data_IF_829645872488
#
_entry.id   IF_829645872488
#
_cell.length_a   1.000
_cell.length_b   1.000
_cell.length_c   1.000
_cell.angle_alpha   90.00
_cell.angle_beta   90.00
_cell.angle_gamma   90.00
#
_symmetry.space_group_name_H-M   'P 1'
#
loop_
_entity.id
_entity.type
_entity.pdbx_description
1 polymer ?
#
# COMPACT_ATOMS: atom_id res chain seq x y z
N UNK A 1 -4.09 9.61 -15.39
CA UNK A 1 -4.47 9.50 -14.19
C UNK A 1 -3.76 8.48 -13.28
N UNK A 2 -3.21 9.01 -12.26
CA UNK A 2 -2.04 7.81 -11.78
C UNK A 2 -3.30 7.26 -10.27
N UNK A 3 -2.81 5.99 -10.64
CA UNK A 3 -3.36 4.83 -9.10
C UNK A 3 -1.75 4.51 -8.41
N UNK A 4 -2.29 4.19 -7.60
CA UNK A 4 -1.45 3.44 -6.13
C UNK A 4 -1.95 2.12 -5.66
N UNK A 5 -1.36 1.27 -5.66
CA UNK A 5 -1.77 0.16 -4.41
C UNK A 5 -0.94 0.38 -3.70
N UNK A 6 -1.53 0.01 -2.56
CA UNK A 6 -0.92 0.18 -0.98
C UNK A 6 -0.12 -1.03 -0.59
N UNK A 7 0.34 -1.02 0.15
CA UNK A 7 0.90 -2.50 0.73
C UNK A 7 0.37 -2.36 2.52
N UNK A 8 0.14 -2.71 3.33
CA UNK A 8 -0.46 -3.20 4.44
C UNK A 8 0.18 -2.36 5.42
N UNK A 9 1.48 -2.58 5.70
CA UNK A 9 2.08 -1.60 6.49
C UNK A 9 2.07 -0.18 6.16
N UNK A 10 2.31 0.11 5.11
CA UNK A 10 1.77 1.32 4.60
C UNK A 10 0.21 2.11 5.51
N UNK A 11 -0.13 1.26 5.28
CA UNK A 11 -1.67 1.38 5.40
C UNK A 11 -1.69 2.22 7.46
N UNK A 12 -1.35 1.02 7.93
CA UNK A 12 -1.01 1.08 9.57
C UNK A 12 -0.29 2.15 9.96
N UNK A 13 0.94 2.37 9.05
CA UNK A 13 1.97 3.71 8.91
C UNK A 13 0.90 4.92 10.01
N UNK A 14 -0.04 4.80 9.12
CA UNK A 14 -1.33 6.11 8.92
C UNK A 14 -1.57 6.20 10.53
N UNK A 15 -1.74 5.11 11.18
CA UNK A 15 -2.13 5.37 12.35
C UNK A 15 -1.02 4.97 13.35
N UNK A 16 0.32 4.32 13.27
CA UNK A 16 1.43 4.49 14.21
C UNK A 16 2.36 5.74 13.90
N UNK A 17 2.12 6.08 13.18
CA UNK A 17 3.26 7.36 12.49
C UNK A 17 2.21 8.53 12.42
N UNK A 18 0.90 8.59 12.50
CA UNK A 18 0.06 9.95 12.42
C UNK A 18 -0.10 10.57 11.46
N UNK A 19 0.47 10.10 10.23
CA UNK A 19 0.68 10.75 8.65
C UNK A 19 -0.68 10.11 7.95
N UNK A 20 -0.78 11.31 6.72
CA UNK A 20 -2.02 11.11 6.24
C UNK A 20 -1.67 10.86 4.89
N UNK A 21 -1.49 9.82 4.38
CA UNK A 21 -0.48 9.09 3.26
C UNK A 21 -1.66 9.36 2.03
N UNK A 22 -3.07 9.40 2.50
CA UNK A 22 -3.73 9.95 0.74
C UNK A 22 -3.90 10.99 1.09
N UNK A 23 -3.52 12.22 1.80
CA UNK A 23 -3.78 13.72 1.39
C UNK A 23 -2.68 13.75 0.61
N UNK A 24 -1.23 13.19 1.05
CA UNK A 24 0.09 13.41 -0.02
C UNK A 24 -0.16 12.62 -1.51
N UNK A 25 -0.49 11.30 -1.48
CA UNK A 25 -0.99 11.11 -2.78
C UNK A 25 -1.85 11.71 -3.68
N UNK A 26 -3.10 12.52 -3.04
CA UNK A 26 -3.70 13.12 -3.92
C UNK A 26 -3.19 14.17 -4.38
N UNK A 27 -2.22 14.35 -3.42
CA UNK A 27 -1.36 16.17 -3.56
C UNK A 27 -0.78 15.84 -5.25
N UNK A 28 -0.22 14.59 -5.00
CA UNK A 28 0.53 14.67 -6.09
C UNK A 28 -0.14 13.75 -7.11
N UNK A 29 -1.38 14.01 -7.25
CA UNK A 29 -1.98 13.64 -8.66
C UNK A 29 -2.69 12.27 -8.56
N UNK A 30 -2.46 11.23 -7.53
CA UNK A 30 -2.84 10.32 -7.51
C UNK A 30 -4.43 10.28 -7.17
N UNK A 31 -5.60 9.57 -8.20
CA UNK A 31 -6.79 9.32 -7.97
C UNK A 31 -7.48 8.29 -7.71
N UNK A 32 -7.01 7.33 -7.72
CA UNK A 32 -7.40 5.88 -7.98
C UNK A 32 -6.49 5.39 -7.19
N UNK A 33 -7.16 4.26 -5.88
CA UNK A 33 -6.02 3.59 -4.78
C UNK A 33 -6.92 2.40 -4.50
N UNK A 34 -6.06 1.19 -4.90
CA UNK A 34 -6.63 0.10 -4.95
C UNK A 34 -5.87 -1.08 -3.91
N UNK A 35 -6.35 -1.74 -3.44
CA UNK A 35 -5.41 -2.59 -2.47
C UNK A 35 -6.42 -4.44 -2.55
N UNK A 36 -5.48 -5.34 -2.61
CA UNK A 36 -5.70 -6.41 -3.25
C UNK A 36 -6.61 -7.31 -1.91
N UNK A 37 -7.39 -8.09 -2.29
CA UNK A 37 -8.28 -8.83 -1.31
C UNK A 37 -7.58 -9.70 0.16
N UNK A 38 -6.11 -10.06 -0.65
CA UNK A 38 -5.11 -10.50 0.58
C UNK A 38 -4.89 -9.44 1.59
N UNK A 39 -4.64 -8.07 1.46
CA UNK A 39 -4.69 -7.10 2.02
C UNK A 39 -5.35 -7.19 3.10
N UNK A 40 -6.63 -6.75 2.98
CA UNK A 40 -8.26 -6.82 3.49
C UNK A 40 -7.81 -8.34 4.71
N UNK A 41 -7.63 -9.53 3.98
CA UNK A 41 -7.24 -10.48 4.56
C UNK A 41 -6.12 -10.34 5.49
N UNK A 42 -4.99 -10.19 4.97
CA UNK A 42 -4.07 -10.08 6.39
C UNK A 42 -4.74 -8.60 7.35
N UNK A 43 -4.85 -7.60 6.91
CA UNK A 43 -5.35 -6.94 8.07
C UNK A 43 -6.51 -7.05 9.00
N UNK A 44 -7.81 -8.57 8.33
CA UNK A 44 -8.64 -8.95 9.70
C UNK A 44 -7.84 -10.13 10.57
N UNK A 45 -6.95 -10.48 9.77
CA UNK A 45 -6.36 -11.49 10.64
C UNK A 45 -5.31 -10.29 11.95
N UNK A 46 -4.35 -9.73 11.39
CA UNK A 46 -3.83 -8.77 12.31
C UNK A 46 -5.01 -8.05 13.62
N UNK A 47 -5.83 -7.90 13.12
CA UNK A 47 -6.73 -6.99 13.79
C UNK A 47 -7.20 -7.72 15.02
N UNK A 48 -7.15 -9.21 15.02
CA UNK A 48 -7.28 -10.59 15.65
C UNK A 48 -6.62 -10.91 16.73
N UNK A 49 -5.23 -10.89 15.93
CA UNK A 49 -3.56 -11.37 16.54
C UNK A 49 -3.09 -10.41 17.29
N UNK A 50 -3.48 -9.41 17.10
CA UNK A 50 -2.58 -8.35 17.91
C UNK A 50 -3.19 -7.52 19.04
N UNK A 51 -2.61 -6.91 19.41
CA UNK A 51 -3.24 -6.23 20.70
C UNK A 51 -2.37 -4.64 20.50
N UNK A 52 -3.31 -3.41 21.84
CA UNK A 52 -3.09 -2.51 21.98
C UNK A 52 -3.47 -1.23 20.39
N UNK A 53 -2.07 -1.37 19.95
CA UNK A 53 -1.48 0.16 19.06
C UNK A 53 -1.76 -0.49 18.06
N UNK A 54 -1.14 -1.82 17.61
CA UNK A 54 -1.18 -2.30 16.53
C UNK A 54 -2.40 -2.87 16.19
N UNK A 55 -2.99 -3.28 16.85
CA UNK A 55 -4.61 -3.63 16.72
C UNK A 55 -5.48 -2.30 16.38
N UNK A 56 -5.18 -1.32 16.86
CA UNK A 56 -5.64 -0.25 16.74
C UNK A 56 -5.81 0.49 15.67
N UNK A 57 -4.11 0.07 15.05
CA UNK A 57 -3.35 0.56 13.42
C UNK A 57 -4.50 -0.48 12.43
N UNK A 58 -4.62 -2.02 13.11
CA UNK A 58 -5.04 -2.43 11.87
C UNK A 58 -6.47 -2.07 11.40
N UNK A 59 -7.35 -2.13 12.48
CA UNK A 59 -8.50 -1.05 12.19
C UNK A 59 -8.35 0.15 11.86
N UNK A 60 -7.89 1.24 11.86
CA UNK A 60 -7.66 2.00 11.24
C UNK A 60 -7.56 1.95 10.53
N UNK A 61 -6.71 1.20 9.44
CA UNK A 61 -6.42 0.65 7.97
C UNK A 61 -7.03 0.25 7.14
N UNK A 62 -7.91 -0.77 8.05
CA UNK A 62 -9.12 -1.00 7.59
C UNK A 62 -10.10 0.01 6.92
N UNK A 63 -10.67 1.33 7.81
CA UNK A 63 -11.36 2.30 7.80
C UNK A 63 -10.80 2.51 6.28
N UNK A 64 -9.59 2.93 6.08
CA UNK A 64 -9.19 3.95 5.34
C UNK A 64 -9.23 3.00 3.91
N UNK A 65 -8.88 1.28 3.97
CA UNK A 65 -9.43 0.78 2.87
C UNK A 65 -11.17 1.26 2.43
N UNK A 66 -11.49 0.99 3.28
CA UNK A 66 -12.84 1.38 3.30
C UNK A 66 -13.45 2.95 2.51
N UNK A 67 -12.69 3.50 3.28
CA UNK A 67 -12.64 5.08 2.36
C UNK A 67 -12.53 5.47 1.38
N UNK A 68 -10.84 4.97 1.26
CA UNK A 68 -10.30 5.59 -0.09
C UNK A 68 -9.97 4.42 -1.04
N UNK A 69 -10.24 3.05 -0.76
CA UNK A 69 -9.50 2.12 -2.05
C UNK A 69 -10.56 1.07 -2.25
N UNK A 70 -10.45 1.01 -3.72
CA UNK A 70 -11.23 -0.65 -4.23
C UNK A 70 -10.20 -1.61 -4.32
N UNK A 71 -11.30 -2.68 -3.05
CA UNK A 71 -10.37 -3.64 -3.18
C UNK A 71 -10.81 -4.45 -4.66
N UNK A 72 -9.57 -5.26 -4.73
CA UNK A 72 -9.62 -5.86 -5.99
C UNK A 72 -9.08 -7.45 -5.97
N UNK A 73 -10.17 -8.28 -6.35
CA UNK A 73 -9.98 -10.21 -6.29
C UNK A 73 -8.43 -10.00 -7.42
N UNK A 74 -7.48 -10.90 -6.47
CA UNK A 74 -6.35 -11.06 -7.25
C UNK A 74 -5.77 -12.38 -7.00
N UNK A 75 -5.57 -13.55 -7.78
CA UNK A 75 -4.98 -14.98 -7.38
C UNK A 75 -3.92 -14.83 -7.37
N UNK A 76 -3.34 -14.79 -6.00
CA UNK A 76 -1.73 -15.44 -5.89
C UNK A 76 -1.79 -16.21 -4.50
N UNK A 77 -0.81 -16.11 -4.45
CA UNK A 77 -0.37 -17.07 -3.23
C UNK A 77 -0.04 -16.22 -2.07
N UNK A 78 -0.08 -15.00 -1.95
CA UNK A 78 0.51 -14.59 -0.87
C UNK A 78 0.05 -13.17 -1.15
N UNK A 79 0.36 -12.66 0.15
CA UNK A 79 0.15 -10.43 -0.01
C UNK A 79 1.46 -9.89 -1.17
N UNK A 80 1.97 -10.66 -1.10
CA UNK A 80 3.50 -9.71 -1.13
C UNK A 80 3.23 -9.96 -3.46
N UNK A 81 3.11 -11.53 -3.75
CA UNK A 81 2.70 -11.56 -5.13
C UNK A 81 1.31 -10.91 -5.30
N UNK A 82 0.07 -10.63 -4.56
CA UNK A 82 -0.88 -10.01 -5.06
C UNK A 82 -0.69 -8.64 -5.21
N UNK A 83 -0.17 -7.62 -4.14
CA UNK A 83 0.71 -6.84 -4.48
C UNK A 83 1.28 -6.39 -5.68
N UNK A 84 1.73 -6.97 -5.96
CA UNK A 84 2.72 -7.19 -7.40
C UNK A 84 1.92 -7.56 -8.51
N UNK A 85 0.83 -8.06 -8.57
CA UNK A 85 0.41 -8.39 -9.55
C UNK A 85 -1.00 -7.56 -10.30
N UNK A 86 -1.51 -6.89 -8.47
CA UNK A 86 -1.88 -6.13 -8.61
C UNK A 86 -1.74 -4.67 -9.64
N UNK A 87 -0.23 -4.07 -9.01
CA UNK A 87 0.72 -2.92 -9.41
C UNK A 87 0.36 -2.96 -10.79
N UNK A 88 1.04 -4.12 -11.55
CA UNK A 88 1.01 -4.36 -12.85
C UNK A 88 0.02 -4.50 -13.31
N UNK A 89 -0.90 -5.06 -13.41
CA UNK A 89 -1.96 -5.45 -14.24
C UNK A 89 -2.90 -4.14 -14.33
N UNK A 90 -2.85 -3.06 -13.38
CA UNK A 90 -3.52 -1.92 -13.51
C UNK A 90 -2.26 -0.65 -13.92
N UNK A 91 -1.25 -0.88 -13.98
CA UNK A 91 -0.03 0.02 -14.06
C UNK A 91 -0.45 0.85 -13.48
N UNK A 92 0.04 0.49 -11.99
CA UNK A 92 -0.22 2.18 -10.56
C UNK A 92 1.49 1.47 -10.51
N UNK A 93 1.44 2.72 -9.27
CA UNK A 93 2.58 2.59 -8.66
C UNK A 93 1.95 1.90 -7.32
N UNK A 94 3.46 1.10 -6.91
CA UNK A 94 3.03 0.41 -5.74
C UNK A 94 4.18 0.96 -4.41
N UNK A 95 3.07 1.53 -3.15
CA UNK A 95 3.45 2.09 -2.23
C UNK A 95 3.67 1.24 -1.08
N UNK A 96 4.93 0.60 -0.90
CA UNK A 96 5.63 -0.20 0.03
C UNK A 96 6.89 0.38 0.62
N UNK A 97 6.90 -0.22 1.99
CA UNK A 97 8.05 0.51 2.60
C UNK A 97 9.99 -0.67 3.10
N UNK A 98 8.82 -2.46 2.53
CA UNK A 98 9.31 -3.05 2.57
C UNK A 98 10.42 -3.78 0.99
N UNK A 99 11.48 -3.88 1.80
CA UNK A 99 12.64 -3.55 0.64
C UNK A 99 12.87 -4.49 0.00
N UNK A 100 12.37 -6.04 0.12
CA UNK A 100 12.20 -7.16 -0.45
C UNK A 100 11.15 -6.75 -1.74
N UNK A 101 9.70 -6.16 -1.12
CA UNK A 101 8.97 -5.78 -2.10
C UNK A 101 9.42 -5.30 -3.29
N UNK A 102 9.92 -4.38 -2.60
CA UNK A 102 10.28 -2.59 -3.11
C UNK A 102 11.56 -3.31 -4.78
N UNK A 103 12.48 -4.27 -4.36
CA UNK A 103 13.22 -4.71 -5.17
C UNK A 103 12.51 -5.45 -6.34
N UNK A 104 11.95 -6.61 -5.89
CA UNK A 104 10.41 -7.35 -6.33
C UNK A 104 9.77 -6.68 -7.95
N UNK A 105 9.58 -5.41 -7.22
CA UNK A 105 8.72 -4.44 -7.98
C UNK A 105 9.56 -4.02 -8.92
N UNK A 106 11.12 -3.44 -8.50
CA UNK A 106 12.26 -2.95 -9.56
C UNK A 106 12.42 -3.95 -10.79
N UNK A 107 12.89 -4.85 -9.99
CA UNK A 107 12.76 -6.03 -11.30
C UNK A 107 12.15 -6.73 -12.21
N UNK A 108 10.59 -5.97 -11.93
CA UNK A 108 9.63 -6.31 -13.14
C UNK A 108 9.33 -4.89 -13.51
N UNK A 109 10.07 -3.55 -13.23
CA UNK A 109 9.94 -2.62 -14.36
C UNK A 109 8.23 -1.78 -13.25
N UNK A 110 8.05 -2.01 -12.16
CA UNK A 110 7.25 -1.66 -11.62
C UNK A 110 7.60 -0.39 -10.72
N UNK A 111 6.89 0.93 -11.21
CA UNK A 111 7.14 1.71 -10.24
C UNK A 111 6.75 1.69 -8.89
N UNK A 112 7.55 2.58 -8.28
CA UNK A 112 7.43 2.28 -6.59
C UNK A 112 7.58 3.24 -5.82
N UNK A 113 6.75 3.46 -4.83
CA UNK A 113 6.90 4.64 -3.71
C UNK A 113 6.87 4.28 -2.34
N UNK A 114 7.45 4.95 -1.39
CA UNK A 114 7.49 4.68 -0.19
C UNK A 114 7.22 5.80 0.91
N UNK A 115 7.18 5.27 2.68
CA UNK A 115 7.05 6.44 3.26
C UNK A 115 8.43 6.61 3.97
N UNK A 116 8.60 7.69 3.32
CA UNK A 116 10.59 8.44 3.94
C UNK A 116 10.54 9.01 5.28
N UNK A 117 11.29 8.10 5.96
CA UNK A 117 11.44 8.71 7.53
C UNK A 117 9.87 8.65 8.05
N UNK A 118 9.20 7.43 8.08
CA UNK A 118 7.72 7.58 8.38
C UNK A 118 7.12 8.81 8.18
N UNK A 119 7.32 9.65 7.42
CA UNK A 119 6.45 10.84 7.27
C UNK A 119 6.26 11.38 5.64
N UNK A 120 6.68 11.05 4.83
CA UNK A 120 6.27 11.91 3.72
C UNK A 120 6.24 10.56 2.30
N UNK A 121 5.41 10.54 1.60
CA UNK A 121 5.85 10.00 0.52
C UNK A 121 6.36 10.00 -0.88
N UNK A 122 7.66 9.38 -0.71
CA UNK A 122 8.04 9.61 -2.11
C UNK A 122 8.19 8.57 -2.89
N UNK A 123 8.14 9.22 -4.37
CA UNK A 123 8.12 8.25 -5.58
C UNK A 123 9.23 8.18 -6.19
N UNK A 124 9.85 6.89 -5.81
CA UNK A 124 11.04 6.12 -7.04
C UNK A 124 10.41 6.05 -8.31
N UNK A 125 9.86 6.65 -9.68
CA UNK A 125 10.22 6.74 -10.60
C UNK A 125 11.14 6.11 -11.46
N UNK A 126 11.63 4.90 -11.66
CA UNK A 126 13.41 4.84 -12.10
C UNK A 126 12.91 5.23 -13.98
N UNK A 127 11.66 4.64 -14.16
CA UNK A 127 11.67 5.23 -15.41
C UNK A 127 11.96 6.37 -16.28
N UNK A 128 12.13 7.60 -15.10
CA UNK A 128 12.18 8.74 -15.60
C UNK A 128 13.85 9.20 -15.22
N UNK A 129 14.33 9.51 -16.40
CA UNK A 129 16.04 10.11 -16.96
C UNK A 129 16.16 11.49 -16.50
#
# INVERSE_FOLDING_TARGET
MRCAVIDTNVLMYSYLEKVDIFSQLKEMGFKKFYVPSKVVEELNRLKVSLTGKERQASKFALSLVDKYCEVVEVEATGTDLALIELARSRNCVLITNDKKLKKMAKDLGIPIGYLREFKRIEIDDFYEE
#
